data_IF_512178613948
#
_entry.id   IF_512178613948
#
_cell.length_a   1.000
_cell.length_b   1.000
_cell.length_c   1.000
_cell.angle_alpha   90.00
_cell.angle_beta   90.00
_cell.angle_gamma   90.00
#
_symmetry.space_group_name_H-M   'P 1'
#
loop_
_entity.id
_entity.type
_entity.pdbx_description
1 polymer ?
#
# COMPACT_ATOMS: atom_id res chain seq x y z
N UNK A 1 -57.36 -19.71 9.24
CA UNK A 1 -56.12 -20.87 9.88
C UNK A 1 -55.02 -21.46 8.91
N UNK A 2 -55.23 -21.26 7.53
CA UNK A 2 -54.36 -21.37 6.62
C UNK A 2 -53.63 -20.02 6.48
N UNK A 3 -54.18 -18.86 6.72
CA UNK A 3 -53.32 -17.62 6.53
C UNK A 3 -52.16 -17.19 7.61
N UNK A 4 -52.72 -17.89 8.70
CA UNK A 4 -51.47 -17.84 9.81
C UNK A 4 -50.61 -18.36 9.51
N UNK A 5 -50.38 -19.72 9.12
CA UNK A 5 -49.70 -20.46 9.01
C UNK A 5 -48.76 -19.95 7.63
N UNK A 6 -49.29 -18.96 6.81
CA UNK A 6 -48.38 -18.85 5.81
C UNK A 6 -47.42 -17.21 6.28
N UNK A 7 -48.32 -17.17 7.04
CA UNK A 7 -47.64 -15.08 7.80
C UNK A 7 -46.21 -16.07 8.64
N UNK A 8 -46.48 -16.64 9.37
CA UNK A 8 -45.56 -17.97 10.09
C UNK A 8 -44.68 -18.31 9.34
N UNK A 9 -44.88 -19.15 8.20
CA UNK A 9 -43.49 -19.53 7.42
C UNK A 9 -43.09 -17.98 6.63
N UNK A 10 -43.47 -17.42 6.23
CA UNK A 10 -42.75 -15.67 6.05
C UNK A 10 -41.83 -15.46 6.85
N UNK A 11 -41.87 -15.33 8.15
CA UNK A 11 -41.61 -14.92 9.09
C UNK A 11 -40.50 -15.34 9.36
N UNK A 12 -40.21 -17.27 9.44
CA UNK A 12 -39.07 -17.92 9.51
C UNK A 12 -37.88 -17.77 8.57
N UNK A 13 -38.27 -17.32 7.21
CA UNK A 13 -37.14 -17.10 5.87
C UNK A 13 -36.68 -16.13 5.60
N UNK A 14 -36.45 -15.11 6.55
CA UNK A 14 -35.74 -13.80 6.46
C UNK A 14 -34.45 -13.54 7.67
N UNK A 15 -34.16 -14.79 8.53
CA UNK A 15 -33.18 -14.58 9.33
C UNK A 15 -31.52 -15.12 7.97
N UNK A 16 -31.45 -13.68 7.07
CA UNK A 16 -29.70 -14.26 6.70
C UNK A 16 -28.95 -13.72 7.71
N UNK A 17 -28.44 -14.97 8.17
CA UNK A 17 -27.26 -15.07 9.34
C UNK A 17 -26.53 -14.32 8.20
N UNK A 18 -25.81 -12.85 8.89
CA UNK A 18 -24.10 -12.41 8.22
C UNK A 18 -23.24 -13.68 8.23
N UNK A 19 -22.61 -13.77 6.94
CA UNK A 19 -21.94 -14.68 6.69
C UNK A 19 -20.70 -14.44 7.60
N UNK A 20 -20.21 -15.03 8.67
CA UNK A 20 -18.89 -14.41 9.13
C UNK A 20 -18.28 -15.71 10.21
N UNK A 21 -17.07 -15.80 10.28
CA UNK A 21 -16.06 -16.89 10.88
C UNK A 21 -15.74 -16.36 11.75
N UNK A 22 -15.02 -17.00 12.44
CA UNK A 22 -13.89 -16.72 14.39
C UNK A 22 -12.61 -17.79 13.87
N UNK A 23 -11.18 -17.28 14.05
CA UNK A 23 -10.32 -18.03 13.42
C UNK A 23 -8.77 -16.96 14.54
N UNK A 24 -8.14 -17.87 14.41
CA UNK A 24 -6.69 -17.60 14.59
C UNK A 24 -5.62 -16.66 13.35
N UNK A 25 -5.75 -15.08 13.64
CA UNK A 25 -4.85 -14.65 12.44
C UNK A 25 -3.05 -15.31 13.14
N UNK A 26 -2.70 -15.82 11.83
CA UNK A 26 -1.47 -16.23 11.52
C UNK A 26 -0.51 -16.13 10.41
N UNK A 27 -1.14 -14.60 10.03
CA UNK A 27 -0.28 -13.63 8.95
C UNK A 27 -1.23 -12.32 9.01
N UNK A 28 0.21 -11.43 8.41
CA UNK A 28 -0.32 -10.24 8.08
C UNK A 28 0.35 -9.58 6.71
N UNK A 29 -0.02 -9.56 5.55
CA UNK A 29 0.41 -9.22 4.29
C UNK A 29 1.05 -7.30 4.80
N UNK A 30 0.41 -7.09 4.69
CA UNK A 30 0.17 -5.42 4.75
C UNK A 30 -0.79 -4.92 5.62
N UNK A 31 -1.56 -3.89 5.81
CA UNK A 31 -1.79 -2.76 6.83
C UNK A 31 -3.64 -3.38 6.27
N UNK A 32 -3.60 -3.77 5.77
CA UNK A 32 -5.33 -4.31 5.41
C UNK A 32 -5.66 -5.60 4.93
N UNK A 33 -4.85 -6.52 5.12
CA UNK A 33 -4.77 -8.26 4.47
C UNK A 33 -3.98 -8.53 5.30
N UNK A 34 -4.93 -9.52 5.85
CA UNK A 34 -4.83 -10.55 6.85
C UNK A 34 -5.05 -12.17 6.88
N UNK A 35 -3.93 -13.12 6.95
CA UNK A 35 -4.57 -14.49 6.79
C UNK A 35 -5.21 -15.03 8.19
N UNK A 36 -6.39 -15.58 8.27
CA UNK A 36 -6.85 -16.15 9.19
C UNK A 36 -7.14 -17.54 9.09
N UNK A 37 -6.70 -18.35 10.38
CA UNK A 37 -6.91 -20.07 10.38
C UNK A 37 -7.77 -20.27 11.07
N UNK A 38 -9.05 -20.95 10.18
CA UNK A 38 -10.16 -21.19 10.58
C UNK A 38 -10.65 -23.03 9.58
N UNK A 39 -10.82 -23.69 10.87
CA UNK A 39 -11.10 -25.08 9.90
C UNK A 39 -9.99 -25.86 9.82
N UNK A 40 -8.42 -25.07 10.08
CA UNK A 40 -7.49 -26.06 9.70
C UNK A 40 -7.66 -25.54 8.06
N UNK A 41 -7.73 -24.45 7.41
CA UNK A 41 -7.53 -23.42 5.97
C UNK A 41 -7.22 -22.32 7.28
N UNK A 42 -6.23 -21.81 5.59
CA UNK A 42 -5.97 -20.38 6.03
C UNK A 42 -6.71 -19.79 5.03
N UNK A 43 -7.26 -18.39 5.46
CA UNK A 43 -8.08 -17.76 4.64
C UNK A 43 -8.07 -16.15 4.67
N UNK A 44 -7.24 -15.94 3.68
CA UNK A 44 -7.08 -14.71 3.51
C UNK A 44 -8.12 -13.30 3.19
N UNK A 45 -7.99 -12.31 4.25
CA UNK A 45 -9.12 -11.43 4.58
C UNK A 45 -8.71 -9.96 4.27
N UNK A 46 -9.10 -9.51 3.35
CA UNK A 46 -8.91 -8.03 2.86
C UNK A 46 -10.13 -7.14 3.96
N UNK A 47 -9.42 -6.15 4.37
CA UNK A 47 -10.35 -5.22 4.85
C UNK A 47 -11.56 -4.32 4.30
N UNK A 48 -12.65 -4.55 4.74
CA UNK A 48 -13.46 -4.07 3.79
C UNK A 48 -13.74 -2.63 4.13
N UNK A 49 -13.76 -1.76 3.10
CA UNK A 49 -13.91 -0.26 3.01
C UNK A 49 -13.08 0.80 3.12
N UNK A 50 -11.68 -0.36 3.46
CA UNK A 50 -10.68 0.94 3.72
C UNK A 50 -9.67 0.38 2.53
N UNK A 51 -8.38 1.33 2.59
CA UNK A 51 -7.12 1.27 1.69
C UNK A 51 -5.95 1.23 2.69
N UNK A 52 -4.63 0.55 3.02
CA UNK A 52 -3.75 0.61 3.55
C UNK A 52 -2.67 1.41 2.41
N UNK A 53 -1.58 2.51 2.42
CA UNK A 53 -1.06 2.63 2.19
C UNK A 53 0.34 1.12 1.76
N UNK A 54 0.65 1.27 0.81
CA UNK A 54 1.41 0.16 0.46
C UNK A 54 2.47 -0.15 0.54
N UNK A 55 2.86 -1.21 0.90
CA UNK A 55 4.37 -1.43 1.50
C UNK A 55 5.84 -0.40 0.88
N UNK A 56 5.48 -0.01 -0.25
CA UNK A 56 6.85 0.88 -0.87
C UNK A 56 6.12 2.06 -0.21
N UNK A 57 5.45 2.68 -0.23
CA UNK A 57 4.31 3.79 0.28
C UNK A 57 4.72 4.57 2.06
N UNK A 58 4.77 5.87 2.07
CA UNK A 58 4.79 6.47 3.28
C UNK A 58 3.78 6.11 3.98
N UNK A 59 4.16 5.23 5.15
CA UNK A 59 3.13 5.08 6.43
C UNK A 59 2.60 3.32 6.18
N UNK A 60 2.97 2.78 4.87
CA UNK A 60 3.05 1.13 4.53
C UNK A 60 3.19 0.38 5.65
N UNK A 61 4.70 0.68 6.05
CA UNK A 61 4.83 -0.29 7.38
C UNK A 61 4.69 0.19 8.45
N UNK A 62 4.35 1.39 8.56
CA UNK A 62 3.47 1.87 10.39
C UNK A 62 2.01 0.95 9.90
N UNK A 63 1.57 0.66 9.14
CA UNK A 63 0.03 0.46 9.02
C UNK A 63 0.02 -1.52 9.00
N UNK A 64 1.18 -1.82 8.46
CA UNK A 64 1.16 -3.34 8.67
C UNK A 64 1.95 -3.68 10.32
N UNK A 65 2.28 -2.36 10.70
CA UNK A 65 3.00 -3.26 11.54
C UNK A 65 1.64 -2.91 13.00
N UNK A 66 0.99 -1.72 12.82
CA UNK A 66 -0.24 -1.68 13.12
C UNK A 66 -1.66 -2.67 13.68
N UNK A 67 -1.26 -3.24 12.58
CA UNK A 67 -2.37 -4.25 12.49
C UNK A 67 -2.27 -5.73 12.92
N UNK A 68 -0.20 -6.16 12.57
CA UNK A 68 0.28 -6.82 13.48
C UNK A 68 0.19 -7.07 15.14
N UNK A 69 0.68 -5.86 15.63
CA UNK A 69 0.54 -5.71 17.06
C UNK A 69 -0.93 -6.01 17.67
N UNK A 70 -2.00 -5.58 16.63
CA UNK A 70 -3.42 -5.68 17.00
C UNK A 70 -4.00 -6.95 17.26
N UNK A 71 -3.91 -7.69 15.85
CA UNK A 71 -4.23 -9.13 15.20
C UNK A 71 -3.19 -10.38 15.36
N UNK A 72 -2.14 -9.90 15.26
CA UNK A 72 -1.33 -11.29 14.90
C UNK A 72 -1.10 -12.39 16.31
N UNK A 73 -1.13 -13.59 15.94
CA UNK A 73 -1.85 -14.25 17.16
C UNK A 73 -3.26 -14.81 17.61
N UNK A 74 -3.52 -13.57 17.40
CA UNK A 74 -4.81 -13.44 17.99
C UNK A 74 -6.12 -14.06 17.71
N UNK A 75 -7.47 -14.34 18.25
CA UNK A 75 -8.36 -15.06 17.16
C UNK A 75 -9.75 -13.48 17.14
N UNK A 76 -9.87 -13.40 15.90
CA UNK A 76 -10.63 -12.47 15.55
C UNK A 76 -11.73 -12.70 14.92
N UNK A 77 -12.78 -12.09 15.13
CA UNK A 77 -13.46 -12.23 14.42
C UNK A 77 -14.24 -11.60 12.89
N UNK A 78 -14.71 -12.34 12.20
CA UNK A 78 -14.24 -11.98 10.57
C UNK A 78 -16.16 -11.21 9.93
N UNK A 79 -16.69 -10.77 9.91
CA UNK A 79 -18.22 -10.49 9.35
C UNK A 79 -17.64 -10.27 7.82
N UNK A 80 -18.35 -11.26 6.95
CA UNK A 80 -17.93 -11.22 5.42
C UNK A 80 -18.92 -10.09 5.18
N UNK A 81 -18.17 -9.12 3.86
CA UNK A 81 -18.88 -8.36 3.17
C UNK A 81 -19.22 -8.92 1.49
N UNK A 82 -18.41 -9.69 1.83
CA UNK A 82 -18.08 -10.48 0.18
C UNK A 82 -16.82 -11.01 -0.18
N UNK A 83 -16.46 -11.31 -1.95
CA UNK A 83 -15.06 -12.01 -2.08
C UNK A 83 -14.42 -10.84 -3.25
N UNK A 84 -13.39 -10.59 -3.33
CA UNK A 84 -12.92 -9.76 -4.57
C UNK A 84 -11.82 -10.53 -5.42
N UNK A 85 -12.09 -9.75 -6.30
CA UNK A 85 -11.33 -10.32 -7.70
C UNK A 85 -10.06 -11.22 -7.54
N UNK A 86 -9.75 -11.26 -6.23
CA UNK A 86 -8.35 -11.82 -6.17
C UNK A 86 -9.02 -13.38 -5.16
N UNK A 87 -10.01 -13.86 -5.07
CA UNK A 87 -10.61 -14.75 -4.48
C UNK A 87 -10.49 -14.41 -3.14
N UNK A 88 -10.15 -13.20 -2.29
CA UNK A 88 -9.99 -13.06 -0.75
C UNK A 88 -11.28 -12.61 -0.48
N UNK A 89 -11.84 -12.94 1.31
CA UNK A 89 -12.71 -12.52 2.15
C UNK A 89 -12.29 -11.04 2.03
N UNK A 90 -13.39 -10.24 1.59
CA UNK A 90 -13.65 -9.10 2.27
C UNK A 90 -14.71 -9.50 3.48
N UNK A 91 -13.86 -8.29 4.25
CA UNK A 91 -14.67 -8.33 5.97
C UNK A 91 -14.39 -7.00 6.64
N UNK A 92 -15.28 -7.05 7.87
CA UNK A 92 -15.04 -6.21 9.17
C UNK A 92 -14.50 -7.52 9.96
N UNK A 93 -13.03 -7.24 10.56
CA UNK A 93 -12.66 -7.24 11.53
C UNK A 93 -12.19 -6.97 13.07
N UNK A 94 -13.19 -7.85 13.75
CA UNK A 94 -12.76 -7.70 15.39
C UNK A 94 -12.19 -8.09 15.78
N UNK A 95 -11.00 -7.64 16.84
CA UNK A 95 -10.35 -8.07 17.73
C UNK A 95 -10.84 -7.58 19.23
N UNK A 96 -11.02 -8.73 20.08
CA UNK A 96 -11.06 -7.95 22.18
C UNK A 96 -12.45 -6.88 21.54
N UNK A 97 -12.93 -7.08 20.74
CA UNK A 97 -14.25 -5.89 20.74
C UNK A 97 -13.80 -4.54 20.25
N UNK A 98 -12.80 -4.76 19.46
CA UNK A 98 -12.16 -3.52 18.49
C UNK A 98 -12.41 -3.81 17.42
N UNK A 99 -13.02 -2.88 16.59
CA UNK A 99 -12.84 -3.20 15.00
C UNK A 99 -11.68 -2.56 14.04
N UNK A 100 -11.02 -3.65 14.05
CA UNK A 100 -9.35 -2.98 13.38
C UNK A 100 -9.53 -2.04 11.86
N UNK A 101 -10.66 -2.22 11.23
CA UNK A 101 -11.31 -1.36 10.18
C UNK A 101 -10.87 0.04 10.46
N UNK A 102 -12.02 0.72 11.93
CA UNK A 102 -12.01 1.36 12.49
C UNK A 102 -10.68 1.80 13.11
N UNK A 103 -9.89 1.26 13.14
CA UNK A 103 -8.79 1.54 14.34
C UNK A 103 -7.74 2.18 13.64
N UNK A 104 -7.33 1.42 12.31
CA UNK A 104 -6.61 1.73 11.35
C UNK A 104 -7.14 3.04 10.64
N UNK A 105 -8.19 3.76 10.44
CA UNK A 105 -8.95 4.76 10.07
C UNK A 105 -8.56 6.04 11.18
N UNK A 106 -8.85 5.70 12.73
CA UNK A 106 -8.36 6.78 13.91
C UNK A 106 -7.45 7.00 14.05
N UNK A 107 -6.33 5.99 13.59
CA UNK A 107 -4.58 6.09 13.73
C UNK A 107 -4.19 6.80 12.40
N UNK A 108 -4.97 7.02 11.16
CA UNK A 108 -4.45 7.95 10.39
C UNK A 108 -3.63 6.71 9.48
N UNK A 109 -3.82 5.25 9.21
CA UNK A 109 -3.22 4.78 8.84
C UNK A 109 -3.83 3.91 8.00
N UNK A 110 -5.39 4.29 7.10
CA UNK A 110 -5.83 3.80 5.99
C UNK A 110 -6.90 5.01 5.26
N UNK A 111 -7.44 4.89 4.33
CA UNK A 111 -8.06 5.35 3.54
C UNK A 111 -9.46 5.16 3.32
N UNK A 112 -10.27 5.87 3.95
CA UNK A 112 -12.03 5.19 3.59
C UNK A 112 -12.21 5.70 2.30
N UNK A 113 -12.85 3.95 1.83
CA UNK A 113 -13.00 4.11 0.21
C UNK A 113 -14.92 4.15 0.23
N UNK A 114 -15.08 5.35 -0.13
CA UNK A 114 -16.60 5.66 0.22
C UNK A 114 -16.90 5.46 -0.84
N UNK A 115 -16.48 4.73 -2.43
CA UNK A 115 -16.73 3.79 -3.44
C UNK A 115 -17.91 2.90 -2.81
N UNK A 116 -16.72 2.01 -2.00
CA UNK A 116 -17.48 0.60 -1.95
C UNK A 116 -18.08 0.68 -0.18
N UNK A 117 -17.71 1.54 0.66
CA UNK A 117 -18.52 1.43 1.74
C UNK A 117 -19.49 2.49 2.14
N UNK A 118 -20.33 3.41 1.40
CA UNK A 118 -21.02 4.36 1.16
C UNK A 118 -21.56 4.47 2.68
N UNK A 119 -22.45 3.07 3.14
CA UNK A 119 -23.36 3.07 4.37
C UNK A 119 -22.45 3.26 5.64
N UNK A 120 -20.90 2.67 5.86
CA UNK A 120 -20.07 3.01 6.74
C UNK A 120 -19.69 4.39 7.36
N UNK A 121 -21.01 5.07 7.92
CA UNK A 121 -20.88 6.71 8.27
C UNK A 121 -19.88 6.83 9.74
N UNK A 122 -19.23 6.16 10.54
CA UNK A 122 -18.28 5.89 11.52
C UNK A 122 -16.55 5.50 11.05
N UNK A 123 -16.58 5.06 9.32
CA UNK A 123 -15.19 5.23 8.71
C UNK A 123 -15.35 6.71 8.33
N UNK A 124 -16.34 7.30 7.63
CA UNK A 124 -16.11 8.41 7.14
C UNK A 124 -15.70 9.46 8.61
N UNK A 125 -15.97 9.50 9.34
CA UNK A 125 -16.29 9.71 10.55
C UNK A 125 -14.70 9.84 11.65
N UNK A 126 -14.05 8.44 11.59
CA UNK A 126 -12.76 8.38 11.94
C UNK A 126 -11.65 8.72 11.19
N UNK A 127 -11.53 9.11 9.84
CA UNK A 127 -11.09 9.35 8.75
C UNK A 127 -10.81 10.97 8.73
N UNK A 128 -12.57 11.45 8.87
CA UNK A 128 -12.10 12.87 9.68
C UNK A 128 -11.67 13.50 10.57
N UNK A 129 -11.70 12.81 12.00
CA UNK A 129 -10.71 13.41 12.98
C UNK A 129 -9.51 12.44 12.80
N UNK A 130 -8.88 11.93 12.31
CA UNK A 130 -7.67 11.88 12.32
C UNK A 130 -6.88 12.51 11.37
N UNK A 131 -7.35 13.14 10.09
CA UNK A 131 -7.30 14.38 9.38
C UNK A 131 -6.91 15.42 10.25
N UNK A 132 -7.92 16.33 10.92
CA UNK A 132 -8.04 17.02 11.75
C UNK A 132 -7.47 17.11 12.59
N UNK A 133 -6.74 15.96 13.46
CA UNK A 133 -6.07 15.73 14.77
C UNK A 133 -4.22 15.30 13.83
N UNK A 134 -4.28 15.28 12.27
CA UNK A 134 -2.64 15.60 12.08
C UNK A 134 -2.12 13.90 12.05
N UNK A 135 -3.06 13.20 12.34
CA UNK A 135 -2.46 11.93 12.91
C UNK A 135 -2.07 10.96 11.49
N UNK A 136 -1.29 9.97 11.91
CA UNK A 136 -0.50 9.08 10.71
C UNK A 136 0.14 9.73 9.38
N UNK A 137 -0.84 9.38 8.52
CA UNK A 137 -0.64 9.59 6.97
C UNK A 137 -0.88 11.48 6.95
N UNK A 138 -1.39 11.70 7.74
CA UNK A 138 -1.93 13.44 7.37
C UNK A 138 -0.98 14.04 8.22
N UNK A 139 0.03 13.39 8.87
CA UNK A 139 1.17 14.57 8.84
C UNK A 139 1.81 15.23 8.03
N UNK A 140 1.51 14.12 6.44
CA UNK A 140 2.24 14.76 5.51
C UNK A 140 1.41 16.05 5.27
N UNK A 141 1.97 16.88 4.45
CA UNK A 141 1.09 18.12 3.48
C UNK A 141 0.37 17.34 2.33
N UNK A 142 0.93 16.33 1.55
CA UNK A 142 0.10 16.28 0.23
C UNK A 142 0.01 14.49 0.24
N UNK A 143 -0.46 13.85 0.90
CA UNK A 143 -0.92 12.44 1.43
C UNK A 143 -1.44 12.24 0.33
N UNK A 144 -1.10 10.64 -0.69
CA UNK A 144 -1.21 10.37 -2.09
C UNK A 144 -2.01 9.15 -1.51
N UNK A 145 -3.47 8.81 -2.11
CA UNK A 145 -4.18 7.83 -1.89
C UNK A 145 -3.77 6.08 -2.54
N UNK A 146 -3.61 5.29 -1.77
CA UNK A 146 -3.11 3.94 -2.17
C UNK A 146 -3.02 3.75 -4.11
N UNK A 147 -4.55 4.34 -4.36
CA UNK A 147 -4.89 3.54 -5.69
C UNK A 147 -4.60 4.57 -6.46
N UNK A 148 -4.37 5.57 -6.22
CA UNK A 148 -3.09 6.80 -7.11
C UNK A 148 -1.75 6.25 -7.07
N UNK A 149 -0.63 6.07 -6.02
CA UNK A 149 -0.15 5.75 -6.16
C UNK A 149 0.41 4.10 -7.19
N UNK A 150 -0.89 3.03 -6.85
CA UNK A 150 -0.69 2.02 -7.82
C UNK A 150 -0.52 2.71 -9.35
N UNK A 151 -1.43 3.75 -9.28
CA UNK A 151 -1.47 4.31 -10.65
C UNK A 151 -0.66 4.87 -11.04
N UNK A 152 0.77 5.74 -10.71
CA UNK A 152 1.72 6.21 -10.82
C UNK A 152 2.29 5.11 -11.23
N UNK A 153 3.04 4.25 -10.41
CA UNK A 153 3.82 3.06 -10.05
C UNK A 153 3.95 2.15 -11.89
N UNK A 154 2.66 1.84 -12.05
CA UNK A 154 2.19 1.38 -13.44
C UNK A 154 2.49 2.69 -14.82
N UNK A 155 2.09 3.67 -14.44
CA UNK A 155 2.99 4.73 -15.32
C UNK A 155 4.38 4.40 -15.82
N UNK A 156 5.39 4.14 -14.80
CA UNK A 156 6.30 4.55 -14.81
C UNK A 156 7.15 3.50 -15.54
N UNK A 157 6.61 1.74 -15.34
CA UNK A 157 6.78 0.26 -15.67
C UNK A 157 6.16 0.83 -17.88
N UNK A 158 5.30 1.04 -17.41
CA UNK A 158 4.77 1.66 -19.47
C UNK A 158 5.63 2.34 -19.88
N UNK A 159 6.37 3.07 -19.25
CA UNK A 159 7.98 3.94 -19.98
C UNK A 159 8.37 3.35 -20.67
N UNK A 160 8.56 3.24 -22.29
CA UNK A 160 9.30 3.04 -23.19
C UNK A 160 11.19 3.22 -22.66
N UNK A 161 12.20 2.38 -22.21
CA UNK A 161 13.37 2.74 -21.65
C UNK A 161 13.77 3.69 -22.31
N UNK A 162 14.04 5.15 -21.74
CA UNK A 162 14.54 6.11 -22.60
C UNK A 162 16.47 5.44 -22.49
N UNK A 163 16.07 5.24 -24.22
CA UNK A 163 17.87 5.16 -24.33
C UNK A 163 18.31 6.24 -23.63
N UNK A 164 19.54 5.88 -22.26
CA UNK A 164 19.96 7.23 -22.12
C UNK A 164 20.46 8.00 -22.76
N UNK A 165 20.44 9.35 -23.26
CA UNK A 165 21.28 9.63 -24.40
C UNK A 165 22.55 9.24 -24.42
N UNK A 166 23.14 8.29 -25.35
CA UNK A 166 24.31 7.90 -25.64
C UNK A 166 25.01 9.25 -25.55
N UNK A 167 25.89 9.33 -24.04
CA UNK A 167 26.70 10.29 -23.66
C UNK A 167 27.77 9.74 -24.59
N UNK A 168 28.14 10.29 -25.69
CA UNK A 168 29.00 10.31 -26.15
C UNK A 168 29.68 11.22 -25.83
N UNK A 169 30.97 10.89 -25.13
CA UNK A 169 32.15 11.90 -24.14
C UNK A 169 32.84 12.07 -25.18
N UNK A 170 32.42 13.20 -26.24
CA UNK A 170 33.22 14.24 -26.81
C UNK A 170 34.90 13.95 -25.96
N UNK A 171 35.75 13.96 -26.64
CA UNK A 171 37.17 13.63 -26.27
C UNK A 171 37.28 14.90 -25.00
N UNK A 172 36.34 16.07 -24.70
CA UNK A 172 36.31 17.08 -24.38
C UNK A 172 36.11 16.79 -22.81
N UNK A 173 34.94 15.85 -23.01
CA UNK A 173 34.64 15.69 -21.69
C UNK A 173 35.61 14.95 -20.63
N UNK A 174 35.82 13.96 -21.20
CA UNK A 174 37.40 12.97 -20.53
C UNK A 174 38.61 14.03 -20.05
N UNK A 175 39.01 15.00 -21.18
CA UNK A 175 40.00 16.07 -20.52
C UNK A 175 39.47 16.87 -19.23
N UNK A 176 38.36 17.30 -19.35
CA UNK A 176 37.31 18.29 -18.23
C UNK A 176 37.77 17.07 -16.93
N UNK A 177 37.08 15.71 -17.01
CA UNK A 177 37.02 14.64 -15.94
C UNK A 177 38.94 14.74 -15.35
N UNK A 178 39.63 14.30 -16.10
CA UNK A 178 41.26 14.18 -16.19
C UNK A 178 41.75 15.48 -15.20
N UNK A 179 41.38 16.64 -15.89
CA UNK A 179 41.86 17.94 -15.39
C UNK A 179 41.34 18.17 -13.47
N UNK A 180 40.04 17.70 -13.53
CA UNK A 180 39.69 17.76 -12.24
C UNK A 180 40.36 17.04 -11.18
N UNK A 181 40.26 15.72 -11.73
CA UNK A 181 41.23 15.01 -10.64
C UNK A 181 42.76 15.07 -10.51
N UNK A 182 43.72 15.69 -11.75
CA UNK A 182 44.68 16.07 -11.00
C UNK A 182 44.94 17.32 -10.65
N UNK A 183 43.78 17.61 -10.08
CA UNK A 183 43.45 19.21 -9.37
C UNK A 183 43.39 18.58 -8.00
N UNK A 184 42.34 17.95 -7.97
CA UNK A 184 42.12 16.68 -6.27
C UNK A 184 43.57 16.16 -5.99
N UNK A 185 44.23 16.09 -7.01
CA UNK A 185 45.55 14.53 -6.02
C UNK A 185 46.59 15.49 -6.76
N UNK A 186 46.50 16.88 -6.52
CA UNK A 186 47.81 18.01 -6.88
C UNK A 186 48.73 17.61 -7.26
N UNK A 187 48.72 16.80 -8.08
CA UNK A 187 50.22 16.86 -9.75
C UNK A 187 49.88 17.31 -10.46
N UNK A 188 50.71 18.26 -10.53
CA UNK A 188 50.76 19.76 -11.39
C UNK A 188 50.57 19.41 -12.75
N UNK A 189 50.13 20.11 -13.55
CA UNK A 189 49.73 19.80 -15.11
C UNK A 189 50.80 21.02 -16.01
N UNK A 190 51.68 19.80 -16.16
CA UNK A 190 52.88 19.90 -16.93
C UNK A 190 53.08 18.72 -17.99
N UNK A 191 52.26 18.36 -18.79
CA UNK A 191 52.70 17.34 -19.76
C UNK A 191 51.58 17.01 -20.93
N UNK A 192 50.58 18.06 -21.41
CA UNK A 192 50.06 17.72 -22.24
C UNK A 192 49.74 18.20 -23.32
N UNK A 193 50.49 18.78 -23.82
CA UNK A 193 50.48 19.76 -24.95
C UNK A 193 51.74 19.64 -26.00
N UNK A 194 52.68 18.51 -26.08
CA UNK A 194 53.20 18.28 -27.15
C UNK A 194 53.39 16.83 -27.54
N UNK A 195 52.49 16.74 -28.68
CA UNK A 195 52.12 15.53 -29.88
C UNK A 195 51.37 16.45 -30.68
N UNK A 196 52.17 17.49 -31.55
CA UNK A 196 50.92 17.64 -32.87
C UNK A 196 51.93 18.94 -33.69
N UNK A 197 53.15 17.63 -34.07
CA UNK A 197 54.09 18.00 -35.35
C UNK A 197 54.83 16.92 -35.45
N UNK A 198 54.46 16.16 -36.79
CA UNK A 198 55.14 15.22 -37.64
C UNK A 198 54.85 14.43 -38.31
N UNK A 199 54.54 15.05 -39.57
CA UNK A 199 55.19 15.22 -40.89
C UNK A 199 55.31 14.10 -41.65
N UNK A 200 55.17 14.13 -43.09
CA UNK A 200 55.61 12.91 -44.07
C UNK A 200 55.32 11.37 -43.96
N UNK A 201 55.12 10.77 -44.91
CA UNK A 201 54.26 10.93 -46.22
C UNK A 201 54.59 9.98 -47.33
N UNK A 202 53.86 9.66 -47.95
CA UNK A 202 54.18 9.26 -49.67
C UNK A 202 52.94 9.72 -50.73
#
# INVERSE_FOLDING_TARGET
MKTIFIILFLLVASFRLAAGFTGKTVGVSDGDTITVLCGGKGVKVRLYGIDCPESSQDFGQAAKKFTSNMVYGRTVEVKEKGTDQYGRTVGIVTVSGKNLNLELLNNGLAWYYKTYAKKEKDFASAQARAKASRTGLWTLATPIPPWEYRRELRNIEDRPERKSPEYSISSDWAAILVAILALLSGVGAKRLLRSGKKSRGK
#
